data_IF_675906983413
#
_entry.id   IF_675906983413
#
_cell.length_a   1.000
_cell.length_b   1.000
_cell.length_c   1.000
_cell.angle_alpha   90.00
_cell.angle_beta   90.00
_cell.angle_gamma   90.00
#
_symmetry.space_group_name_H-M   'P 1'
#
loop_
_entity.id
_entity.type
_entity.pdbx_description
1 polymer ?
#
# COMPACT_ATOMS: atom_id res chain seq x y z
N UNK A 1 21.86 -32.32 25.84
CA UNK A 1 21.09 -31.54 24.49
C UNK A 1 20.14 -31.20 24.59
N UNK A 2 20.00 -29.48 24.55
CA UNK A 2 18.69 -29.09 24.62
C UNK A 2 18.61 -28.75 23.40
N UNK A 3 17.29 -29.44 22.61
CA UNK A 3 16.31 -29.13 21.28
C UNK A 3 16.23 -27.68 21.38
N UNK A 4 16.87 -27.37 20.34
CA UNK A 4 16.28 -25.75 20.03
C UNK A 4 14.73 -25.95 19.46
N UNK A 5 13.85 -25.90 20.36
CA UNK A 5 12.56 -26.08 19.77
C UNK A 5 12.34 -24.84 18.96
N UNK A 6 12.40 -24.60 17.83
CA UNK A 6 11.61 -23.40 17.00
C UNK A 6 10.45 -23.01 17.72
N UNK A 7 9.75 -21.99 17.63
CA UNK A 7 8.41 -21.29 17.87
C UNK A 7 7.81 -21.52 16.69
N UNK A 8 6.18 -22.50 17.21
CA UNK A 8 5.30 -22.24 16.18
C UNK A 8 5.58 -21.42 15.08
N UNK A 9 5.57 -19.66 15.19
CA UNK A 9 5.34 -19.06 14.08
C UNK A 9 7.29 -18.64 13.41
N UNK A 10 7.97 -18.97 14.03
CA UNK A 10 8.77 -18.95 13.42
C UNK A 10 9.13 -20.03 12.56
N UNK A 11 8.10 -21.72 12.93
CA UNK A 11 8.26 -22.76 12.00
C UNK A 11 7.62 -22.34 10.78
N UNK A 12 6.22 -21.90 11.43
CA UNK A 12 4.98 -21.80 10.27
C UNK A 12 5.44 -20.58 9.10
N UNK A 13 5.88 -19.32 9.89
CA UNK A 13 6.66 -18.34 8.67
C UNK A 13 8.01 -18.92 7.72
N UNK A 14 8.94 -19.37 8.44
CA UNK A 14 10.25 -20.00 7.75
C UNK A 14 9.85 -21.05 7.11
N UNK A 15 8.85 -21.79 7.38
CA UNK A 15 8.51 -23.28 5.96
C UNK A 15 7.46 -21.91 4.98
N UNK A 16 6.49 -21.20 5.82
CA UNK A 16 5.92 -20.60 4.09
C UNK A 16 7.00 -19.68 3.43
N UNK A 17 7.94 -19.11 4.08
CA UNK A 17 9.53 -18.47 2.94
C UNK A 17 10.09 -19.04 2.61
N UNK A 18 10.18 -20.54 3.15
CA UNK A 18 10.80 -21.19 2.21
C UNK A 18 10.22 -21.44 1.01
N UNK A 19 8.73 -22.33 1.06
CA UNK A 19 8.13 -22.17 -0.03
C UNK A 19 7.81 -21.03 -1.21
N UNK A 20 7.89 -19.91 -0.71
CA UNK A 20 8.06 -18.80 -1.33
C UNK A 20 9.17 -19.05 -2.04
N UNK A 21 9.95 -19.27 -1.41
CA UNK A 21 11.35 -18.85 -2.29
C UNK A 21 11.56 -20.43 -3.32
N UNK A 22 10.76 -21.62 -3.23
CA UNK A 22 10.40 -21.70 -4.17
C UNK A 22 10.07 -21.56 -5.29
N UNK A 23 8.83 -20.61 -5.33
CA UNK A 23 8.28 -20.37 -6.07
C UNK A 23 8.95 -18.95 -7.19
N UNK A 24 10.19 -18.02 -6.11
CA UNK A 24 11.06 -17.37 -6.74
C UNK A 24 11.80 -17.89 -7.34
N UNK A 25 12.64 -19.13 -6.86
CA UNK A 25 13.51 -19.98 -7.78
C UNK A 25 12.63 -20.25 -9.41
N UNK A 26 11.64 -20.39 -8.99
CA UNK A 26 11.11 -20.57 -10.25
C UNK A 26 10.52 -19.96 -11.39
N UNK A 27 10.53 -18.84 -10.77
CA UNK A 27 10.34 -17.23 -11.64
C UNK A 27 11.48 -16.50 -12.10
N UNK A 28 12.94 -16.88 -11.43
CA UNK A 28 14.61 -16.78 -11.90
C UNK A 28 15.07 -18.15 -12.78
N UNK A 29 14.44 -18.85 -13.10
CA UNK A 29 14.48 -20.25 -13.62
C UNK A 29 13.35 -19.84 -15.48
N UNK A 30 12.22 -19.13 -15.11
CA UNK A 30 11.54 -19.11 -16.19
C UNK A 30 12.19 -18.02 -17.27
N UNK A 31 12.93 -16.95 -16.29
CA UNK A 31 13.63 -15.44 -16.94
C UNK A 31 14.92 -16.30 -17.85
N UNK A 32 15.43 -17.63 -17.05
CA UNK A 32 16.66 -17.92 -17.69
C UNK A 32 16.20 -18.99 -18.73
N UNK A 33 15.00 -18.72 -19.16
CA UNK A 33 14.17 -19.69 -20.55
C UNK A 33 14.18 -21.36 -20.22
N UNK A 34 14.14 -21.30 -18.48
CA UNK A 34 13.55 -23.05 -18.29
C UNK A 34 12.60 -22.97 -17.47
N UNK A 35 11.35 -23.88 -18.50
CA UNK A 35 9.96 -23.98 -18.55
C UNK A 35 9.48 -24.86 -16.91
N UNK A 36 10.51 -25.42 -16.06
CA UNK A 36 10.45 -26.33 -15.04
C UNK A 36 9.83 -25.22 -14.04
N UNK A 37 10.60 -23.81 -14.27
CA UNK A 37 10.21 -22.48 -13.49
C UNK A 37 8.73 -22.68 -12.67
N UNK A 38 7.45 -22.86 -14.23
CA UNK A 38 6.59 -22.48 -14.32
C UNK A 38 5.66 -24.07 -12.79
N UNK A 39 5.92 -25.43 -12.78
CA UNK A 39 6.08 -26.18 -11.99
C UNK A 39 6.29 -25.45 -10.44
N UNK A 40 7.55 -24.95 -10.35
CA UNK A 40 7.96 -24.37 -8.89
C UNK A 40 7.30 -23.31 -8.37
N UNK A 41 6.54 -22.69 -8.97
CA UNK A 41 5.62 -21.42 -8.99
C UNK A 41 4.22 -22.19 -8.27
N UNK A 42 3.88 -22.54 -9.28
CA UNK A 42 2.57 -23.75 -9.20
C UNK A 42 2.90 -24.20 -8.02
N UNK A 43 3.81 -24.98 -7.65
CA UNK A 43 3.62 -25.72 -6.48
C UNK A 43 4.11 -24.67 -4.81
N UNK A 44 5.20 -23.89 -5.14
CA UNK A 44 5.56 -23.08 -4.00
C UNK A 44 4.28 -21.99 -3.88
N UNK A 45 3.78 -21.56 -4.70
CA UNK A 45 2.87 -20.24 -4.11
C UNK A 45 1.90 -20.52 -3.34
N UNK A 46 0.94 -21.73 -4.00
CA UNK A 46 -0.35 -22.46 -3.12
C UNK A 46 0.56 -23.11 -1.65
N UNK A 47 2.15 -23.94 -1.41
CA UNK A 47 2.26 -24.07 -0.60
C UNK A 47 2.94 -23.32 0.36
N UNK A 48 3.02 -21.83 -0.19
CA UNK A 48 3.38 -20.86 1.19
C UNK A 48 2.65 -20.51 1.87
N UNK A 49 0.97 -20.19 1.18
CA UNK A 49 -0.27 -19.62 1.91
C UNK A 49 -0.76 -20.90 2.77
N UNK A 50 -0.76 -21.92 2.66
CA UNK A 50 -0.59 -23.43 3.09
C UNK A 50 -0.07 -23.68 4.50
N UNK A 51 1.14 -23.28 3.98
CA UNK A 51 2.26 -23.66 5.35
C UNK A 51 2.67 -22.20 6.00
N UNK A 52 1.85 -21.03 5.72
CA UNK A 52 1.80 -20.00 6.41
C UNK A 52 0.56 -19.85 7.60
N UNK A 53 -0.66 -20.82 7.04
CA UNK A 53 -1.52 -20.89 8.26
C UNK A 53 -1.46 -22.10 8.72
N UNK A 54 -0.76 -23.37 8.22
CA UNK A 54 -0.78 -24.52 9.35
C UNK A 54 0.58 -25.27 9.36
N UNK A 55 2.10 -24.51 8.77
CA UNK A 55 2.94 -25.08 9.10
C UNK A 55 3.88 -25.74 10.29
N UNK A 56 3.42 -25.46 11.38
CA UNK A 56 3.50 -25.80 12.75
C UNK A 56 2.66 -26.77 13.35
N UNK A 57 1.38 -27.26 12.30
CA UNK A 57 1.10 -28.41 12.49
C UNK A 57 1.47 -29.45 11.60
N UNK A 58 2.46 -29.67 11.21
CA UNK A 58 2.90 -31.26 10.32
C UNK A 58 1.93 -32.58 10.80
N UNK A 59 1.75 -33.11 10.48
CA UNK A 59 1.33 -34.63 10.51
C UNK A 59 -0.35 -34.51 10.90
N UNK A 60 -0.57 -35.43 11.66
CA UNK A 60 -2.46 -35.92 11.71
C UNK A 60 -3.02 -34.60 11.62
N UNK A 61 -2.92 -33.37 12.41
CA UNK A 61 -3.57 -32.33 13.12
C UNK A 61 -3.57 -31.02 11.74
N UNK A 62 -2.46 -31.36 10.64
CA UNK A 62 -2.82 -30.52 9.41
C UNK A 62 -3.95 -30.05 8.76
N UNK A 63 -4.98 -30.72 8.25
CA UNK A 63 -5.63 -30.56 7.99
C UNK A 63 -6.78 -30.07 8.48
N UNK A 64 -6.94 -30.05 9.90
CA UNK A 64 -7.67 -29.74 11.15
C UNK A 64 -8.00 -28.26 11.48
N UNK A 65 -5.56 -28.44 11.65
CA UNK A 65 -5.40 -26.60 11.81
C UNK A 65 -5.79 -26.08 10.61
N UNK A 66 -5.46 -26.28 9.85
CA UNK A 66 -5.41 -25.89 8.46
C UNK A 66 -7.03 -24.88 7.67
N UNK A 67 -7.92 -25.92 8.15
CA UNK A 67 -9.25 -25.54 8.18
C UNK A 67 -10.03 -24.57 8.66
N UNK A 68 -9.95 -24.92 10.29
CA UNK A 68 -10.04 -23.62 11.49
C UNK A 68 -9.34 -22.73 11.38
N UNK A 69 -7.95 -22.51 10.49
CA UNK A 69 -7.37 -21.39 10.74
C UNK A 69 -7.70 -20.48 9.65
N UNK A 70 -8.18 -21.12 8.15
CA UNK A 70 -8.53 -20.62 6.82
C UNK A 70 -9.94 -20.35 7.52
N UNK A 71 -11.20 -21.01 8.10
CA UNK A 71 -12.21 -20.28 8.66
C UNK A 71 -12.12 -18.89 9.61
N UNK A 72 -11.46 -19.33 9.76
CA UNK A 72 -10.88 -17.91 11.02
C UNK A 72 -10.26 -16.80 10.09
N UNK A 73 -9.61 -16.88 9.00
CA UNK A 73 -8.94 -16.07 8.30
C UNK A 73 -10.15 -15.35 7.65
N UNK A 74 -11.00 -16.18 6.47
CA UNK A 74 -12.61 -15.81 5.68
C UNK A 74 -13.31 -14.97 6.71
N UNK A 75 -13.43 -15.41 8.07
CA UNK A 75 -13.94 -14.64 8.91
C UNK A 75 -13.66 -12.97 9.15
N UNK A 76 -12.29 -13.09 9.06
CA UNK A 76 -11.60 -11.93 9.31
C UNK A 76 -11.50 -10.88 8.44
N UNK A 77 -11.46 -11.73 7.21
CA UNK A 77 -11.27 -11.00 5.84
C UNK A 77 -12.50 -9.97 5.55
N UNK A 78 -11.98 -8.57 5.43
CA UNK A 78 -12.87 -7.50 5.04
C UNK A 78 -12.26 -7.09 3.62
N UNK A 79 -13.57 -6.68 3.02
CA UNK A 79 -13.42 -6.20 1.22
C UNK A 79 -12.27 -5.71 0.81
N UNK A 80 -11.51 -4.42 1.96
CA UNK A 80 -10.76 -3.57 1.53
C UNK A 80 -9.03 -4.62 1.95
N UNK A 81 -9.14 -5.37 2.53
CA UNK A 81 -8.21 -6.82 2.76
C UNK A 81 -7.96 -7.56 1.33
N UNK A 82 -9.20 -8.14 1.08
CA UNK A 82 -9.53 -9.02 -0.19
C UNK A 82 -8.64 -7.86 -1.51
N UNK A 83 -8.92 -6.56 -1.49
CA UNK A 83 -8.21 -6.02 -2.32
C UNK A 83 -7.13 -5.77 -2.46
N UNK A 84 -6.15 -4.94 -0.94
CA UNK A 84 -4.99 -5.38 -0.91
C UNK A 84 -4.48 -6.43 -1.10
N UNK A 85 -5.18 -7.72 -0.78
CA UNK A 85 -4.23 -8.67 -1.95
C UNK A 85 -4.77 -8.95 -2.93
N UNK A 86 -5.26 -8.30 -3.72
CA UNK A 86 -5.57 -8.32 -5.17
C UNK A 86 -4.57 -7.14 -5.80
N UNK A 87 -4.48 -6.11 -5.02
CA UNK A 87 -3.35 -5.37 -5.29
C UNK A 87 -1.89 -6.09 -5.13
N UNK A 88 -1.76 -6.56 -4.56
CA UNK A 88 -0.30 -7.53 -4.34
C UNK A 88 -0.29 -8.38 -5.27
N UNK A 89 -1.08 -9.49 -5.27
CA UNK A 89 -1.40 -10.23 -6.57
C UNK A 89 -1.23 -9.75 -7.87
N UNK A 90 -1.78 -8.71 -8.09
CA UNK A 90 -1.40 -8.40 -9.74
C UNK A 90 0.16 -7.81 -10.21
N UNK A 91 0.90 -7.41 -9.13
CA UNK A 91 2.24 -7.56 -9.26
C UNK A 91 3.41 -8.80 -9.24
N UNK A 92 2.84 -9.98 -8.76
CA UNK A 92 3.33 -11.03 -9.35
C UNK A 92 3.69 -11.62 -10.67
N UNK A 93 2.65 -11.35 -11.70
CA UNK A 93 3.09 -11.89 -12.89
C UNK A 93 3.65 -10.84 -13.42
N UNK A 94 4.28 -9.39 -13.47
CA UNK A 94 4.52 -8.60 -13.99
C UNK A 94 6.28 -9.11 -14.54
N UNK A 95 7.12 -9.28 -13.68
CA UNK A 95 9.00 -10.05 -13.97
C UNK A 95 8.71 -10.89 -14.75
N UNK A 96 7.37 -11.70 -15.08
CA UNK A 96 7.36 -12.66 -16.49
C UNK A 96 6.56 -12.34 -17.13
N UNK A 97 6.01 -11.14 -17.54
CA UNK A 97 5.02 -10.47 -18.51
C UNK A 97 5.24 -8.99 -18.34
N UNK A 98 6.64 -8.38 -18.74
CA UNK A 98 7.11 -6.97 -18.85
C UNK A 98 5.94 -6.28 -19.84
N UNK A 99 5.78 -7.08 -20.90
CA UNK A 99 4.76 -6.04 -21.86
C UNK A 99 2.98 -5.70 -20.94
N UNK A 100 2.94 -6.53 -20.36
CA UNK A 100 1.54 -6.76 -19.11
C UNK A 100 1.75 -5.62 -18.13
N UNK A 101 3.06 -4.75 -17.72
CA UNK A 101 3.28 -4.18 -16.73
C UNK A 101 1.70 -2.47 -17.30
N UNK A 102 1.45 -1.99 -17.61
CA UNK A 102 0.92 -0.88 -17.75
C UNK A 102 -0.67 -1.51 -17.29
N UNK A 103 -1.13 -2.64 -17.96
CA UNK A 103 -2.63 -3.37 -17.57
C UNK A 103 -2.51 -3.33 -16.10
N UNK A 104 -1.65 -4.50 -15.90
CA UNK A 104 -1.44 -4.72 -14.57
C UNK A 104 -1.07 -3.58 -13.47
N UNK A 105 -0.20 -2.32 -13.54
CA UNK A 105 -0.11 -1.72 -12.70
C UNK A 105 -1.23 -0.63 -12.60
N UNK A 106 -2.09 -0.40 -13.72
CA UNK A 106 -3.33 0.14 -13.79
C UNK A 106 -4.31 -0.47 -12.55
N UNK A 107 -4.87 -1.73 -13.09
CA UNK A 107 -5.35 -2.53 -12.51
C UNK A 107 -4.95 -2.76 -10.33
N UNK A 108 -4.01 -2.93 -10.27
CA UNK A 108 -3.33 -3.07 -9.24
C UNK A 108 -3.43 -1.71 -8.63
N UNK A 109 -3.03 -0.66 -9.03
CA UNK A 109 -3.46 0.77 -8.78
C UNK A 109 -5.07 1.33 -7.83
N UNK A 110 -6.00 0.72 -9.22
CA UNK A 110 -7.18 1.01 -9.32
C UNK A 110 -7.86 0.05 -7.91
N UNK A 111 -7.48 -1.25 -7.63
CA UNK A 111 -7.66 -2.55 -6.69
C UNK A 111 -7.63 -1.64 -5.36
N UNK A 112 -6.09 -1.07 -5.59
CA UNK A 112 -5.71 -0.36 -3.84
C UNK A 112 -6.42 0.91 -3.72
N UNK A 113 -7.00 1.78 -4.55
CA UNK A 113 -7.81 2.84 -4.51
C UNK A 113 -9.13 2.28 -4.06
N UNK A 114 -9.50 1.09 -4.88
CA UNK A 114 -10.91 0.90 -3.84
C UNK A 114 -11.17 -0.14 -3.05
N UNK A 115 -9.53 -0.33 -2.36
CA UNK A 115 -9.43 -0.85 -0.97
C UNK A 115 -8.96 0.47 -0.21
N UNK A 116 -8.73 1.46 -0.76
CA UNK A 116 -8.27 2.82 0.34
C UNK A 116 -9.78 3.21 0.65
N UNK A 117 -10.87 3.13 -0.67
CA UNK A 117 -12.63 3.42 0.10
C UNK A 117 -12.88 2.95 0.45
N UNK A 118 -12.95 1.60 0.30
CA UNK A 118 -13.92 0.46 1.10
C UNK A 118 -13.04 0.89 2.24
N UNK A 119 -12.29 0.63 2.96
CA UNK A 119 -11.57 1.41 4.56
C UNK A 119 -11.74 2.04 5.46
N UNK A 120 -11.92 3.21 4.16
CA UNK A 120 -12.65 4.54 4.84
C UNK A 120 -14.27 4.27 5.27
N UNK A 121 -14.75 3.79 4.15
CA UNK A 121 -15.99 3.30 3.99
C UNK A 121 -16.85 3.07 5.03
N UNK A 122 -15.92 1.99 5.39
CA UNK A 122 -16.46 0.81 6.75
C UNK A 122 -15.99 1.54 7.96
N UNK A 123 -15.27 2.82 8.36
CA UNK A 123 -14.88 3.58 8.92
C UNK A 123 -15.72 4.95 9.82
N UNK A 124 -15.56 5.67 8.39
CA UNK A 124 -16.60 6.96 8.35
C UNK A 124 -17.43 7.28 7.67
N UNK A 125 -18.04 6.27 7.08
CA UNK A 125 -18.82 6.41 6.28
C UNK A 125 -18.66 6.81 4.53
N UNK A 126 -19.63 6.40 3.82
CA UNK A 126 -19.14 6.54 2.68
C UNK A 126 -18.94 8.20 1.77
N UNK A 127 -19.75 9.28 2.14
CA UNK A 127 -19.51 10.66 2.10
C UNK A 127 -18.09 11.14 2.54
N UNK A 128 -17.54 10.76 3.46
CA UNK A 128 -16.21 11.13 4.14
C UNK A 128 -15.51 10.30 2.46
N UNK A 129 -15.37 9.04 2.86
CA UNK A 129 -14.71 8.46 2.02
C UNK A 129 -14.96 8.98 0.10
N UNK A 130 -16.18 9.59 -0.09
CA UNK A 130 -16.24 9.93 -1.46
C UNK A 130 -15.72 11.35 -1.05
N UNK A 131 -15.66 11.71 -0.42
CA UNK A 131 -15.16 13.32 -0.35
C UNK A 131 -13.31 12.97 -0.35
N UNK A 132 -13.37 12.22 0.95
CA UNK A 132 -11.49 12.40 0.42
C UNK A 132 -11.03 11.65 -0.76
N UNK A 133 -11.76 11.01 -1.53
CA UNK A 133 -11.32 10.13 -2.88
C UNK A 133 -11.68 11.31 -3.82
N UNK A 134 -12.54 12.00 -3.87
CA UNK A 134 -12.52 13.17 -5.06
C UNK A 134 -11.87 14.44 -4.47
N UNK A 135 -11.21 14.76 -3.16
CA UNK A 135 -10.22 16.01 -3.11
C UNK A 135 -8.60 14.98 -3.70
N UNK A 136 -8.41 14.09 -2.89
CA UNK A 136 -7.11 13.65 -3.24
C UNK A 136 -7.03 13.82 -4.73
N UNK A 137 -8.47 12.96 -5.42
CA UNK A 137 -8.42 12.65 -7.02
C UNK A 137 -8.13 14.08 -7.56
N UNK A 138 -9.10 15.13 -7.48
CA UNK A 138 -8.79 16.17 -8.17
C UNK A 138 -7.67 16.97 -7.68
N UNK A 139 -7.12 17.28 -6.60
CA UNK A 139 -5.85 18.01 -6.27
C UNK A 139 -4.82 16.90 -7.12
N UNK A 140 -4.59 15.96 -6.54
CA UNK A 140 -3.85 14.92 -7.35
C UNK A 140 -3.69 15.29 -8.92
N UNK A 141 -4.46 15.05 -9.85
CA UNK A 141 -4.98 15.47 -11.29
C UNK A 141 -4.34 16.86 -11.47
N UNK A 142 -4.96 18.12 -10.83
CA UNK A 142 -4.46 19.55 -11.13
C UNK A 142 -3.32 19.57 -10.27
N UNK A 143 -2.54 18.85 -9.42
CA UNK A 143 -0.97 19.45 -9.00
C UNK A 143 -0.46 18.70 -10.45
N UNK A 144 -0.47 17.51 -11.45
CA UNK A 144 -0.17 17.26 -11.93
C UNK A 144 -0.27 17.49 -13.45
N UNK A 145 -1.36 17.87 -14.12
CA UNK A 145 -1.85 18.81 -14.96
C UNK A 145 -1.28 20.35 -14.82
N UNK A 146 -0.51 20.86 -13.69
CA UNK A 146 0.13 22.32 -13.90
C UNK A 146 1.33 22.04 -13.58
N UNK A 147 2.06 20.93 -13.20
CA UNK A 147 3.49 20.52 -13.12
C UNK A 147 3.84 19.95 -14.69
N UNK A 148 3.01 19.16 -15.02
CA UNK A 148 3.39 18.67 -16.96
C UNK A 148 3.16 19.53 -17.46
N UNK A 149 2.90 20.85 -17.14
CA UNK A 149 2.57 22.02 -18.43
C UNK A 149 3.63 23.45 -17.87
N UNK A 150 3.81 23.35 -16.20
CA UNK A 150 5.16 24.43 -15.83
C UNK A 150 5.76 24.57 -15.48
N UNK A 151 5.98 22.92 -14.98
CA UNK A 151 7.18 22.62 -14.12
C UNK A 151 6.94 22.85 -12.55
N UNK A 152 6.07 23.36 -12.52
CA UNK A 152 5.33 23.52 -11.00
C UNK A 152 4.21 22.64 -10.53
N UNK A 153 4.08 21.55 -9.39
CA UNK A 153 5.34 21.95 -8.54
C UNK A 153 6.60 20.75 -8.59
N UNK A 154 6.44 20.02 -9.37
CA UNK A 154 7.59 18.74 -9.53
C UNK A 154 8.77 19.34 -10.70
N UNK A 155 8.92 20.05 -11.30
CA UNK A 155 10.32 20.04 -12.07
C UNK A 155 9.78 19.81 -13.42
N UNK A 156 10.56 20.32 -14.59
CA UNK A 156 10.21 20.08 -15.97
C UNK A 156 10.11 18.45 -16.26
N UNK A 157 9.17 17.70 -17.08
CA UNK A 157 9.06 16.98 -17.23
C UNK A 157 6.95 16.29 -18.10
N UNK A 158 7.52 15.46 -18.81
CA UNK A 158 5.88 15.11 -19.96
C UNK A 158 5.40 13.64 -19.72
N UNK A 159 4.39 13.63 -19.82
CA UNK A 159 3.75 12.11 -19.80
C UNK A 159 3.63 11.82 -21.30
N UNK A 160 4.36 12.28 -22.50
CA UNK A 160 3.90 12.07 -23.75
C UNK A 160 3.87 10.19 -24.12
N UNK A 161 5.16 9.86 -23.41
CA UNK A 161 5.22 8.29 -23.15
C UNK A 161 4.35 7.42 -22.57
N UNK A 162 3.46 7.67 -21.70
CA UNK A 162 2.79 7.01 -20.79
C UNK A 162 1.53 6.84 -21.64
N UNK A 163 1.17 4.96 -20.85
CA UNK A 163 0.36 4.22 -21.37
C UNK A 163 -1.07 4.60 -20.94
N UNK A 164 -2.07 4.64 -22.04
CA UNK A 164 -3.73 4.54 -21.63
C UNK A 164 -3.89 4.07 -20.59
N UNK A 165 -5.21 4.41 -19.82
CA UNK A 165 -5.98 5.63 -19.77
C UNK A 165 -5.28 6.33 -19.72
N UNK A 166 -5.19 7.92 -20.04
CA UNK A 166 -5.07 9.46 -19.20
C UNK A 166 -6.36 10.12 -19.04
N UNK A 167 -6.08 11.06 -17.94
CA UNK A 167 -7.03 12.13 -17.95
C UNK A 167 -6.14 13.26 -18.23
N UNK A 168 -6.89 14.50 -19.07
CA UNK A 168 -6.06 15.07 -19.58
C UNK A 168 -4.68 15.91 -19.36
N UNK A 169 -4.21 14.41 -20.32
CA UNK A 169 -2.40 13.97 -20.43
C UNK A 169 -1.92 13.22 -19.18
N UNK A 170 -2.97 13.26 -18.02
CA UNK A 170 -1.93 12.72 -16.71
C UNK A 170 -2.61 11.33 -17.08
N UNK A 171 -1.98 10.04 -16.44
CA UNK A 171 -1.75 8.62 -16.64
C UNK A 171 -2.72 8.68 -15.57
N UNK A 172 -4.12 7.72 -15.82
CA UNK A 172 -5.05 7.55 -14.67
C UNK A 172 -4.77 6.74 -13.67
N UNK A 173 -3.07 6.24 -13.53
CA UNK A 173 -2.65 5.30 -12.11
C UNK A 173 -2.20 6.81 -11.46
N UNK A 174 -2.51 7.47 -11.83
CA UNK A 174 -1.11 8.87 -10.97
C UNK A 174 -2.32 9.25 -10.03
N UNK A 175 -3.42 10.06 -10.09
CA UNK A 175 -4.63 10.32 -9.27
C UNK A 175 -5.12 9.47 -9.03
N UNK A 176 -5.64 7.77 -9.12
CA UNK A 176 -6.10 6.85 -8.45
C UNK A 176 -4.51 6.84 -7.05
N UNK A 177 -3.85 6.98 -7.37
CA UNK A 177 -2.57 6.62 -5.88
C UNK A 177 -2.50 7.69 -5.00
N UNK A 178 -2.60 9.05 -5.97
CA UNK A 178 -2.60 10.09 -4.45
C UNK A 178 -3.73 9.76 -3.73
N UNK A 179 -5.04 9.27 -4.31
CA UNK A 179 -5.50 8.71 -2.73
C UNK A 179 -5.35 7.63 -2.07
N UNK A 180 -4.82 6.57 -2.77
CA UNK A 180 -4.78 5.40 -1.88
C UNK A 180 -3.26 5.89 -0.54
N UNK A 181 -2.36 6.61 -1.85
CA UNK A 181 -0.81 6.86 -1.11
C UNK A 181 -1.09 7.42 0.06
N UNK A 182 -1.90 8.47 0.04
CA UNK A 182 -1.94 9.86 1.26
C UNK A 182 -2.61 9.06 2.00
N UNK A 183 -3.71 8.22 1.91
CA UNK A 183 -4.43 7.39 2.79
C UNK A 183 -3.35 6.89 3.80
N UNK A 184 -2.40 5.76 3.09
CA UNK A 184 -1.32 4.81 3.71
C UNK A 184 -0.49 6.01 4.44
N UNK A 185 0.08 6.99 4.02
CA UNK A 185 1.13 7.76 4.62
C UNK A 185 0.22 8.28 5.82
N UNK A 186 -0.91 8.52 6.20
CA UNK A 186 -1.58 9.72 6.81
C UNK A 186 -2.20 8.58 7.76
N UNK A 187 -1.96 6.97 7.99
CA UNK A 187 -2.49 6.30 8.51
C UNK A 187 -1.07 6.04 9.66
N UNK A 188 0.03 5.63 8.87
CA UNK A 188 1.26 5.67 9.49
C UNK A 188 1.84 6.56 10.34
N UNK A 189 1.66 7.63 9.95
CA UNK A 189 1.90 9.05 10.76
C UNK A 189 0.73 9.29 11.34
N UNK A 190 -0.18 8.60 11.43
CA UNK A 190 -1.38 8.78 12.72
C UNK A 190 -1.77 10.42 12.80
N UNK A 191 -2.08 10.87 11.38
CA UNK A 191 -2.64 11.97 10.77
C UNK A 191 -1.70 13.09 11.15
N UNK A 192 0.10 12.71 11.22
CA UNK A 192 0.60 13.69 11.37
C UNK A 192 1.26 14.31 10.00
N UNK A 193 0.70 15.72 9.54
CA UNK A 193 0.68 15.66 7.89
C UNK A 193 2.04 16.28 7.59
N UNK A 194 3.01 16.79 8.62
CA UNK A 194 4.67 16.72 8.17
C UNK A 194 4.82 15.40 7.71
N UNK A 195 4.45 14.70 8.65
CA UNK A 195 5.47 12.98 8.67
C UNK A 195 4.24 12.23 7.34
N UNK A 196 3.21 12.77 6.87
CA UNK A 196 2.67 11.77 5.81
C UNK A 196 3.35 12.57 4.62
N UNK A 197 3.80 13.46 4.61
CA UNK A 197 4.25 14.30 3.65
C UNK A 197 5.82 13.69 3.11
N UNK A 198 6.70 13.66 4.50
CA UNK A 198 7.99 12.62 4.86
C UNK A 198 7.40 11.57 4.05
N UNK A 199 6.50 10.79 4.31
CA UNK A 199 6.15 9.43 4.13
C UNK A 199 5.88 9.57 2.51
N UNK A 200 5.27 9.89 1.91
CA UNK A 200 5.06 10.35 0.47
C UNK A 200 6.33 10.91 -0.55
N UNK A 201 7.17 11.45 0.03
CA UNK A 201 8.38 12.21 -0.53
C UNK A 201 9.25 10.38 -0.50
N UNK A 202 9.45 9.67 0.03
CA UNK A 202 10.31 8.86 0.21
C UNK A 202 10.04 7.74 -0.34
N UNK A 203 8.02 7.52 -0.32
CA UNK A 203 7.47 6.83 -1.01
C UNK A 203 7.86 7.06 -2.86
N UNK A 204 8.07 8.04 -3.41
CA UNK A 204 8.34 8.71 -4.70
C UNK A 204 9.61 8.65 -5.08
N UNK A 205 10.57 8.73 -3.95
CA UNK A 205 12.26 8.14 -3.82
C UNK A 205 11.92 6.42 -4.80
N UNK A 206 11.57 6.12 -3.95
CA UNK A 206 11.28 4.39 -4.90
C UNK A 206 10.66 4.10 -6.07
N UNK A 207 9.27 4.94 -6.35
CA UNK A 207 8.40 4.91 -7.64
C UNK A 207 9.42 5.44 -8.41
N UNK A 208 10.18 6.57 -9.04
CA UNK A 208 10.83 7.38 -9.45
C UNK A 208 11.69 6.34 -10.49
N UNK A 209 12.79 5.80 -10.49
CA UNK A 209 13.26 4.37 -10.97
C UNK A 209 12.28 3.61 -11.65
N UNK A 210 11.69 3.01 -11.02
CA UNK A 210 10.86 2.05 -11.84
C UNK A 210 10.06 2.74 -12.99
N UNK A 211 8.97 4.09 -13.09
CA UNK A 211 8.21 4.45 -13.66
C UNK A 211 8.99 5.08 -14.82
N UNK A 212 10.55 5.96 -14.44
CA UNK A 212 10.82 6.80 -15.29
C UNK A 212 11.70 5.67 -16.44
N UNK A 213 11.86 4.26 -15.88
CA UNK A 213 12.29 3.25 -16.50
C UNK A 213 11.17 2.51 -17.75
N UNK A 214 9.42 2.76 -16.87
CA UNK A 214 8.87 2.58 -17.63
C UNK A 214 7.90 3.29 -18.64
N UNK A 215 8.96 4.57 -18.89
CA UNK A 215 8.24 5.55 -19.55
C UNK A 215 6.80 6.36 -19.31
N UNK A 216 6.79 5.94 -17.83
CA UNK A 216 5.50 6.32 -17.68
C UNK A 216 5.57 8.20 -17.67
N UNK A 217 7.06 8.60 -17.41
CA UNK A 217 7.65 10.13 -17.65
C UNK A 217 8.44 10.20 -17.81
N UNK A 218 8.86 11.00 -18.73
CA UNK A 218 9.99 11.61 -19.02
C UNK A 218 10.49 12.88 -18.27
N UNK A 219 11.21 13.16 -17.55
CA UNK A 219 12.37 14.18 -17.00
C UNK A 219 12.94 14.49 -18.33
N UNK A 220 12.83 16.10 -17.91
CA UNK A 220 13.47 17.02 -19.27
C UNK A 220 14.57 18.15 -18.49
N UNK A 221 13.92 18.21 -16.69
CA UNK A 221 14.93 19.49 -16.05
C UNK A 221 16.01 19.62 -15.97
N UNK A 222 17.09 20.86 -15.96
CA UNK A 222 18.18 20.86 -15.89
C UNK A 222 18.88 20.45 -15.38
N UNK A 223 18.46 20.43 -13.72
CA UNK A 223 18.83 20.06 -12.73
C UNK A 223 18.43 18.25 -12.08
N UNK A 224 18.55 17.56 -12.72
CA UNK A 224 18.31 16.11 -12.53
C UNK A 224 19.06 15.71 -11.04
N UNK A 225 18.48 15.17 -10.15
CA UNK A 225 19.08 14.26 -9.34
C UNK A 225 18.73 12.69 -8.88
N UNK A 226 17.53 12.38 -8.84
CA UNK A 226 17.61 10.87 -8.45
C UNK A 226 16.88 10.29 -9.95
N UNK A 227 16.66 8.99 -10.58
CA UNK A 227 16.33 8.69 -11.55
C UNK A 227 15.83 9.84 -12.56
N UNK A 228 16.49 11.04 -13.14
CA UNK A 228 16.03 11.86 -13.77
C UNK A 228 15.10 13.09 -13.27
N UNK A 229 14.68 12.54 -11.70
CA UNK A 229 13.83 14.23 -11.34
C UNK A 229 14.68 14.78 -10.29
N UNK A 230 14.28 16.07 -10.22
CA UNK A 230 15.00 17.38 -9.36
C UNK A 230 14.54 17.24 -8.09
N UNK A 231 14.95 17.92 -6.96
CA UNK A 231 14.75 18.22 -5.63
C UNK A 231 13.63 18.45 -6.14
N UNK A 232 13.04 19.36 -6.99
CA UNK A 232 12.05 19.91 -6.76
C UNK A 232 10.78 18.99 -6.75
N UNK A 233 11.19 17.82 -7.12
CA UNK A 233 9.81 16.62 -7.53
C UNK A 233 9.68 16.01 -5.82
N UNK A 234 10.74 15.85 -5.15
CA UNK A 234 10.58 15.06 -3.93
C UNK A 234 9.92 16.04 -2.82
N UNK A 235 10.08 17.77 -2.82
CA UNK A 235 9.31 18.70 -1.99
C UNK A 235 8.06 18.50 -2.74
N UNK A 236 7.55 18.77 -3.78
CA UNK A 236 6.16 18.74 -4.09
C UNK A 236 5.76 17.35 -3.66
N UNK A 237 6.09 16.26 -3.80
CA UNK A 237 5.46 14.97 -3.08
C UNK A 237 5.58 15.10 -1.53
N UNK A 238 6.05 16.16 -1.29
CA UNK A 238 6.22 16.10 0.68
C UNK A 238 4.90 17.14 0.54
N UNK A 239 5.01 18.87 0.10
CA UNK A 239 3.93 19.17 0.12
C UNK A 239 2.13 18.97 -0.04
N UNK A 240 2.39 18.36 -1.44
CA UNK A 240 1.31 17.56 -1.73
C UNK A 240 0.59 16.60 -0.80
N UNK A 241 1.59 16.06 -0.64
CA UNK A 241 1.05 14.79 0.64
C UNK A 241 0.90 15.63 2.00
N UNK A 242 1.80 16.66 2.62
CA UNK A 242 1.18 17.35 3.81
C UNK A 242 -0.04 18.32 3.67
N UNK A 243 -0.34 18.54 2.51
CA UNK A 243 -1.45 19.04 2.33
C UNK A 243 -2.95 18.26 2.63
N UNK A 244 -3.07 17.26 1.41
CA UNK A 244 -4.00 15.95 1.61
C UNK A 244 -4.00 15.51 3.08
N UNK A 245 -2.81 15.05 3.21
CA UNK A 245 -3.04 14.62 5.14
C UNK A 245 -3.60 15.98 6.18
N UNK A 246 -3.25 16.38 5.67
CA UNK A 246 -4.14 17.46 6.56
C UNK A 246 -5.24 17.48 6.62
N UNK A 247 -6.17 17.33 5.32
CA UNK A 247 -7.63 17.34 4.64
C UNK A 247 -8.29 16.23 5.64
N UNK A 248 -7.24 15.27 5.34
CA UNK A 248 -8.14 13.45 5.60
C UNK A 248 -7.97 13.58 7.31
N UNK A 249 -7.22 14.31 7.85
CA UNK A 249 -7.12 14.51 9.16
C UNK A 249 -8.24 15.42 9.58
N UNK A 250 -8.49 16.79 9.10
CA UNK A 250 -9.52 17.56 9.51
C UNK A 250 -10.74 16.84 8.91
N UNK A 251 -11.11 15.97 8.05
CA UNK A 251 -12.37 15.51 7.48
C UNK A 251 -12.60 13.82 8.61
N UNK A 252 -11.31 13.24 8.79
CA UNK A 252 -11.56 12.28 9.66
C UNK A 252 -11.04 11.84 10.38
N UNK A 253 -10.78 12.94 11.72
CA UNK A 253 -9.76 13.23 12.49
C UNK A 253 -9.54 11.91 13.61
N UNK A 254 -10.68 10.93 13.64
CA UNK A 254 -11.00 10.04 14.76
C UNK A 254 -10.06 8.43 14.13
N UNK A 255 -10.27 8.52 12.06
CA UNK A 255 -9.79 7.26 11.84
C UNK A 255 -8.18 6.99 12.09
N UNK A 256 -7.24 8.29 11.85
CA UNK A 256 -6.07 8.68 12.43
C UNK A 256 -5.81 8.76 13.91
N UNK A 257 -6.86 8.78 14.85
CA UNK A 257 -6.24 8.60 16.12
C UNK A 257 -6.10 9.84 16.95
N UNK A 258 -6.84 11.38 16.29
CA UNK A 258 -6.76 12.71 16.64
C UNK A 258 -7.77 13.11 16.90
N UNK A 259 -8.58 12.54 17.52
CA UNK A 259 -10.06 13.20 18.21
C UNK A 259 -10.07 14.05 18.45
N UNK A 260 -10.94 15.38 18.46
CA UNK A 260 -10.91 16.12 18.67
C UNK A 260 -10.38 17.68 17.85
N UNK A 261 -9.39 16.93 16.60
CA UNK A 261 -8.50 18.14 16.11
C UNK A 261 -9.26 18.20 14.68
N UNK A 262 -10.37 17.83 14.63
CA UNK A 262 -11.82 17.53 13.68
C UNK A 262 -11.99 19.00 12.94
N UNK A 263 -12.37 19.32 11.41
CA UNK A 263 -13.03 20.35 11.31
C UNK A 263 -14.35 20.64 11.76
N UNK A 264 -15.00 21.49 11.88
CA UNK A 264 -16.53 22.06 12.06
C UNK A 264 -17.18 21.60 10.70
N UNK A 265 -18.03 20.28 10.50
CA UNK A 265 -18.19 19.76 9.21
C UNK A 265 -19.57 20.18 9.07
N UNK A 266 -20.14 20.83 8.11
CA UNK A 266 -21.83 20.66 8.05
C UNK A 266 -22.33 20.52 8.64
N UNK A 267 -23.82 20.33 8.99
CA UNK A 267 -24.78 19.54 9.32
C UNK A 267 -25.27 18.13 9.40
N UNK A 268 -25.28 18.26 7.63
CA UNK A 268 -25.64 17.38 6.84
C UNK A 268 -24.84 15.91 6.63
N UNK A 269 -22.71 16.26 6.59
CA UNK A 269 -22.36 15.42 7.13
C UNK A 269 -22.28 14.93 8.54
N UNK A 270 -22.33 15.69 9.53
CA UNK A 270 -22.49 15.14 10.70
C UNK A 270 -24.03 14.21 11.11
N UNK A 271 -24.74 14.62 10.50
CA UNK A 271 -26.28 13.85 10.74
C UNK A 271 -26.00 12.38 10.07
N UNK A 272 -25.81 12.62 9.13
CA UNK A 272 -25.07 10.88 8.52
C UNK A 272 -24.31 10.45 9.40
N UNK A 273 -22.93 10.97 9.73
CA UNK A 273 -22.12 10.61 10.69
C UNK A 273 -22.85 9.66 12.43
N UNK A 274 -23.58 10.62 12.69
CA UNK A 274 -24.92 10.65 13.87
C UNK A 274 -25.55 8.90 13.20
N UNK A 275 -26.07 8.81 12.45
CA UNK A 275 -27.05 7.62 12.06
C UNK A 275 -25.50 6.75 11.84
N UNK A 276 -24.74 6.79 11.23
CA UNK A 276 -23.24 5.88 10.94
C UNK A 276 -23.22 5.66 12.26
N UNK A 277 -22.98 6.17 13.44
CA UNK A 277 -22.42 5.39 14.84
C UNK A 277 -23.91 4.97 15.62
N UNK A 278 -25.08 5.29 15.10
CA UNK A 278 -26.26 4.79 15.57
C UNK A 278 -26.86 3.53 14.80
N UNK A 279 -26.65 3.71 13.47
CA UNK A 279 -26.96 2.34 12.44
C UNK A 279 -25.53 1.92 12.81
N UNK A 280 -25.69 -0.20 13.01
CA UNK A 280 -24.39 -0.38 12.56
C UNK A 280 -23.84 0.16 11.22
N UNK A 281 -22.33 0.53 10.97
CA UNK A 281 -22.22 0.27 9.34
C UNK A 281 -21.72 -1.22 9.05
N UNK A 282 -22.89 -1.10 7.97
CA UNK A 282 -22.93 -2.44 7.09
C UNK A 282 -21.32 -3.33 7.33
N UNK A 283 -21.72 -4.44 8.01
CA UNK A 283 -20.57 -5.26 8.10
C UNK A 283 -20.15 -5.82 6.20
N UNK A 284 -19.27 -5.00 5.72
CA UNK A 284 -19.23 -5.72 4.44
C UNK A 284 -18.16 -7.19 4.33
N UNK A 285 -18.72 -7.79 5.47
CA UNK A 285 -18.03 -8.95 5.65
C UNK A 285 -19.02 -9.74 4.96
N UNK A 286 -18.43 -10.12 4.41
CA UNK A 286 -18.89 -11.45 3.41
C UNK A 286 -19.52 -12.70 3.95
N UNK A 287 -19.09 -12.85 5.24
CA UNK A 287 -19.50 -13.91 6.16
C UNK A 287 -20.31 -13.61 6.91
N UNK A 288 -21.54 -13.78 7.44
CA UNK A 288 -22.55 -13.62 8.41
C UNK A 288 -21.73 -14.03 9.83
N UNK A 289 -21.70 -13.27 10.84
CA UNK A 289 -21.27 -13.39 12.62
C UNK A 289 -19.80 -12.99 12.97
N UNK A 290 -18.83 -12.48 12.41
CA UNK A 290 -17.70 -11.85 12.71
C UNK A 290 -17.27 -10.61 13.70
N UNK A 291 -17.13 -11.22 14.67
CA UNK A 291 -17.39 -10.40 15.97
C UNK A 291 -16.03 -9.38 16.02
N UNK A 292 -16.44 -7.89 16.06
CA UNK A 292 -15.02 -7.09 16.27
C UNK A 292 -13.92 -7.36 17.31
N UNK A 293 -13.06 -7.68 16.84
CA UNK A 293 -11.63 -8.41 17.50
C UNK A 293 -10.73 -6.90 17.38
N UNK A 294 -10.76 -6.24 18.41
CA UNK A 294 -10.07 -4.56 18.98
C UNK A 294 -9.07 -4.88 18.99
N UNK A 295 -8.59 -4.51 17.60
CA UNK A 295 -6.83 -4.29 17.44
C UNK A 295 -6.83 -5.14 16.00
N UNK A 296 -7.70 -4.19 14.85
CA UNK A 296 -7.69 -4.75 13.22
C UNK A 296 -6.31 -4.29 13.09
N UNK A 297 -6.22 -4.95 11.55
CA UNK A 297 -4.88 -4.38 10.49
C UNK A 297 -5.40 -3.37 10.38
N UNK A 298 -4.31 -1.99 9.46
CA UNK A 298 -5.10 -0.74 9.44
C UNK A 298 -4.08 -0.74 8.25
N UNK A 299 -4.73 -0.05 7.34
CA UNK A 299 -4.02 0.39 6.30
C UNK A 299 -2.69 0.90 6.19
N UNK A 300 -1.92 0.97 7.10
CA UNK A 300 -0.55 1.42 6.79
C UNK A 300 0.21 -0.17 6.68
N UNK A 301 -0.61 -1.03 6.49
CA UNK A 301 0.35 -2.30 6.07
C UNK A 301 0.55 -2.23 4.74
N UNK A 302 -0.18 -1.34 3.78
CA UNK A 302 0.21 -1.12 2.37
C UNK A 302 1.92 -0.21 2.00
N UNK A 303 1.90 0.57 3.30
CA UNK A 303 3.56 1.10 3.37
C UNK A 303 4.46 0.04 3.26
N UNK A 304 4.29 -0.78 4.51
CA UNK A 304 5.04 -2.36 4.71
C UNK A 304 5.03 -3.42 3.63
N UNK A 305 3.96 -3.40 3.01
CA UNK A 305 3.90 -4.07 1.22
C UNK A 305 4.84 -3.44 0.73
N UNK A 306 5.03 -2.18 0.17
CA UNK A 306 5.46 -1.34 -0.71
C UNK A 306 6.87 -1.45 -0.29
N UNK A 307 7.39 -1.52 0.51
CA UNK A 307 8.82 -1.19 1.57
C UNK A 307 9.51 -2.45 1.25
N UNK A 308 8.72 -3.47 0.41
CA UNK A 308 9.04 -4.97 0.04
C UNK A 308 8.77 -5.09 -1.47
N UNK A 309 7.67 -4.50 -1.70
CA UNK A 309 7.89 -5.17 -3.58
C UNK A 309 8.29 -3.84 -4.58
N UNK A 310 8.62 -2.68 -3.97
CA UNK A 310 9.44 -1.74 -4.60
C UNK A 310 10.75 -2.12 -4.53
N UNK A 311 11.83 -2.15 -3.77
CA UNK A 311 13.06 -2.57 -3.94
C UNK A 311 13.22 -4.18 -4.30
N UNK A 312 12.43 -5.09 -4.26
CA UNK A 312 11.81 -5.92 -4.65
C UNK A 312 11.73 -6.79 -6.20
N UNK A 313 10.97 -5.34 -6.82
CA UNK A 313 10.53 -5.40 -8.10
C UNK A 313 12.20 -4.54 -8.90
N UNK A 314 12.65 -3.58 -8.47
CA UNK A 314 14.09 -3.39 -9.23
C UNK A 314 14.92 -4.46 -9.00
N UNK A 315 15.19 -4.97 -7.79
CA UNK A 315 16.42 -6.06 -7.90
C UNK A 315 16.13 -6.78 -9.19
N UNK A 316 14.94 -7.60 -9.37
CA UNK A 316 14.23 -8.26 -10.06
C UNK A 316 14.49 -7.83 -12.01
N UNK A 317 14.86 -6.64 -11.90
CA UNK A 317 14.96 -5.69 -13.08
C UNK A 317 16.45 -5.13 -13.32
N UNK A 318 17.38 -6.24 -11.86
CA UNK A 318 18.54 -5.73 -12.57
C UNK A 318 19.25 -4.42 -11.43
N UNK A 319 18.27 -3.81 -11.07
CA UNK A 319 18.64 -2.34 -10.50
C UNK A 319 19.04 -2.20 -9.14
N UNK A 320 19.93 -3.16 -8.70
CA UNK A 320 20.42 -3.29 -6.82
C UNK A 320 20.37 -2.07 -6.78
N UNK A 321 21.50 -0.39 -7.26
CA UNK A 321 21.68 0.11 -6.33
C UNK A 321 20.53 0.96 -5.91
N UNK A 322 19.74 1.32 -6.96
CA UNK A 322 18.12 1.88 -6.72
C UNK A 322 16.96 0.88 -5.58
N UNK A 323 17.55 -0.64 -5.92
CA UNK A 323 16.68 -1.07 -4.86
C UNK A 323 17.08 -0.76 -3.74
N UNK A 324 18.32 -0.60 -3.04
CA UNK A 324 18.97 -0.40 -2.25
C UNK A 324 18.57 1.27 -1.72
N UNK A 325 18.74 2.10 -2.28
CA UNK A 325 18.56 3.38 -2.39
C UNK A 325 16.82 3.41 -1.85
N UNK A 326 16.26 2.57 -2.31
CA UNK A 326 14.40 2.31 -2.28
C UNK A 326 14.58 1.64 -1.04
N UNK A 327 14.89 0.55 -0.72
CA UNK A 327 15.09 -0.44 0.32
C UNK A 327 15.31 0.67 1.89
N UNK A 328 16.46 1.65 1.43
CA UNK A 328 16.46 2.43 2.90
C UNK A 328 15.77 3.71 3.22
N UNK A 329 14.98 4.50 1.69
CA UNK A 329 14.15 5.25 1.99
C UNK A 329 12.66 5.31 2.86
N UNK A 330 12.35 3.55 2.37
CA UNK A 330 11.12 3.29 3.08
C UNK A 330 11.19 2.62 4.47
N UNK A 331 12.20 2.01 4.54
CA UNK A 331 12.82 1.53 6.19
C UNK A 331 13.22 3.13 7.05
N UNK A 332 13.41 4.33 6.23
CA UNK A 332 13.57 5.20 6.94
C UNK A 332 12.42 6.05 7.41
N UNK A 333 11.13 5.44 6.43
CA UNK A 333 10.22 6.23 6.82
C UNK A 333 9.81 5.57 7.67
N UNK A 334 9.53 4.15 7.71
CA UNK A 334 9.29 3.03 9.03
C UNK A 334 9.29 3.62 10.05
N UNK A 335 11.32 3.49 10.08
CA UNK A 335 12.01 3.80 11.39
C UNK A 335 11.02 5.06 12.36
N UNK A 336 10.97 6.50 11.47
CA UNK A 336 10.71 7.63 11.70
C UNK A 336 8.85 7.18 12.58
N UNK A 337 8.52 6.65 11.64
CA UNK A 337 6.69 6.24 11.95
C UNK A 337 6.39 5.59 13.23
N UNK A 338 7.92 5.08 13.23
CA UNK A 338 7.41 3.89 14.38
C UNK A 338 8.60 4.98 16.27
N UNK A 339 9.54 5.53 15.66
CA UNK A 339 9.95 6.64 16.54
C UNK A 339 9.49 7.66 17.43
N UNK A 340 8.17 7.61 16.82
CA UNK A 340 7.50 9.46 16.95
C UNK A 340 5.98 8.68 17.39
N UNK A 341 6.32 6.99 17.66
CA UNK A 341 4.55 6.73 18.62
C UNK A 341 4.71 6.80 19.86
N UNK A 342 3.29 7.49 20.61
CA UNK A 342 3.40 7.55 21.84
C UNK A 342 4.04 6.61 22.91
N UNK A 343 5.23 6.89 23.69
CA UNK A 343 5.23 6.23 24.72
C UNK A 343 4.18 6.00 25.34
N UNK A 344 4.02 3.83 25.56
CA UNK A 344 2.98 3.37 26.78
C UNK A 344 2.63 4.07 27.71
N UNK A 345 3.62 4.89 28.45
CA UNK A 345 3.52 6.04 29.34
C UNK A 345 2.17 6.80 29.17
N UNK A 346 2.35 7.89 28.15
CA UNK A 346 1.51 8.90 27.42
C UNK A 346 -0.24 7.93 27.99
N UNK A 347 -0.39 7.47 27.06
CA UNK A 347 -1.83 6.40 26.53
C UNK A 347 -2.35 6.15 28.33
N UNK A 348 -2.03 5.76 29.21
CA UNK A 348 -2.50 5.84 30.87
C UNK A 348 -2.54 7.03 31.33
N UNK A 349 -1.87 8.04 31.08
CA UNK A 349 -2.37 9.58 31.56
C UNK A 349 -3.49 10.43 31.17
N UNK A 350 -3.72 9.42 29.92
CA UNK A 350 -4.84 10.40 28.88
C UNK A 350 -6.26 9.77 28.97
N UNK A 351 -6.28 8.37 30.13
CA UNK A 351 -7.48 7.43 29.98
C UNK A 351 -8.09 7.97 31.87
#
# INVERSE_FOLDING_TARGET
>A
MTRLSLSPALLRFGLAFAALGVAFLGALLIMGGNPVGWALIALGLPLSGVLALAGDALGPAFPEVLGERLAGLLAATRPWMALVALYVALKIPVPLWPEGFPVLGLASTAALCAAALAFVWERVGWLRAALMLVVSFGVGLGVELLGSRTGIPFGEYSYAGAPAPTLLTVPLIVPLGWFALTLTATSLSRGRPWLAGALMMLWDVGLEPLMTAQGYWTWTDPLPLWAGAPVQNFLGWWAVGWGLSWVFTGLAPGLFGRAGVGWALPGWLERVDGNVQASRVPSLSLLPGARRAGEGLDFRVVYATEAFFLPGGLVLVGRYAEAAVTLAAMGLGLGLARALRPGRRAVARAR
#
